data_IF_538759019261
#
_entry.id   IF_538759019261
#
_cell.length_a   1.000
_cell.length_b   1.000
_cell.length_c   1.000
_cell.angle_alpha   90.00
_cell.angle_beta   90.00
_cell.angle_gamma   90.00
#
_symmetry.space_group_name_H-M   'P 1'
#
loop_
_entity.id
_entity.type
_entity.pdbx_description
1 polymer ?
#
# COMPACT_ATOMS: atom_id res chain seq x y z
N UNK A 1 -3.91 6.31 7.66
CA UNK A 1 -2.75 4.86 7.42
C UNK A 1 -1.60 4.64 8.68
N UNK A 2 -1.22 6.17 9.13
CA UNK A 2 -0.72 6.00 10.19
C UNK A 2 -0.87 5.68 11.82
N UNK A 3 -2.00 5.84 11.26
CA UNK A 3 -2.78 5.29 12.77
C UNK A 3 -2.77 4.01 12.99
N UNK A 4 -3.36 3.15 11.88
CA UNK A 4 -3.32 1.57 11.62
C UNK A 4 -2.07 1.58 12.30
N UNK A 5 -0.76 1.67 11.25
CA UNK A 5 0.55 1.19 11.67
C UNK A 5 0.89 1.18 13.46
N UNK A 6 0.53 2.40 14.09
CA UNK A 6 0.50 2.35 15.22
C UNK A 6 -0.27 1.74 16.50
N UNK A 7 -1.54 1.27 15.93
CA UNK A 7 -2.59 0.32 16.19
C UNK A 7 -2.05 -1.51 16.24
N UNK A 8 -1.13 -1.46 14.82
CA UNK A 8 -0.49 -2.98 14.72
C UNK A 8 0.32 -2.96 15.34
N UNK A 9 1.25 -1.81 15.53
CA UNK A 9 2.65 -2.06 16.10
C UNK A 9 2.58 -2.60 17.83
N UNK A 10 1.46 -2.50 18.15
CA UNK A 10 1.17 -2.97 19.35
C UNK A 10 1.16 -4.36 19.82
N UNK A 11 1.59 -4.76 21.40
CA UNK A 11 2.10 -6.28 21.41
C UNK A 11 0.90 -6.97 21.09
N UNK A 12 -0.43 -6.90 21.66
CA UNK A 12 -1.32 -6.72 21.51
C UNK A 12 -2.35 -7.26 20.76
N UNK A 13 -1.98 -6.10 19.05
CA UNK A 13 -2.59 -6.48 18.49
C UNK A 13 -2.33 -8.27 17.46
N UNK A 14 -3.46 -8.32 17.35
CA UNK A 14 -3.62 -9.68 16.61
C UNK A 14 -3.73 -10.28 15.13
N UNK A 15 -3.62 -8.93 14.81
CA UNK A 15 -3.68 -9.20 13.03
C UNK A 15 -3.65 -7.68 12.61
N UNK A 16 -3.49 -7.69 11.13
CA UNK A 16 -3.47 -6.29 10.43
C UNK A 16 -4.52 -6.54 9.25
N UNK A 17 -5.51 -4.97 9.29
CA UNK A 17 -6.66 -4.59 9.05
C UNK A 17 -6.77 -3.36 8.67
N UNK A 18 -7.63 -3.38 7.44
CA UNK A 18 -8.05 -1.58 7.20
C UNK A 18 -6.60 -1.13 6.54
N UNK A 19 -6.10 0.09 6.82
CA UNK A 19 -5.07 0.43 5.81
C UNK A 19 -4.04 -0.41 6.05
N UNK A 20 -3.53 -1.29 6.42
CA UNK A 20 -2.22 -2.30 6.99
C UNK A 20 -2.30 -3.07 5.24
N UNK A 21 -3.70 -3.19 5.11
CA UNK A 21 -3.76 -3.87 4.35
C UNK A 21 -3.11 -3.75 2.72
N UNK A 22 -3.96 -2.07 2.56
CA UNK A 22 -3.17 -1.70 1.24
C UNK A 22 -1.48 -1.55 1.41
N UNK A 23 -0.86 -1.13 2.84
CA UNK A 23 0.45 -0.73 2.52
C UNK A 23 0.88 -2.49 2.27
N UNK A 24 0.58 -3.55 2.89
CA UNK A 24 0.79 -5.26 2.42
C UNK A 24 1.06 -5.12 1.12
N UNK A 25 -0.73 -4.99 0.60
CA UNK A 25 -0.44 -5.03 -1.24
C UNK A 25 0.57 -4.33 -2.12
N UNK A 26 0.99 -2.63 -1.35
CA UNK A 26 1.66 -1.90 -1.91
C UNK A 26 3.53 -2.79 -1.93
N UNK A 27 3.27 -3.20 -0.46
CA UNK A 27 5.02 -4.28 -0.65
C UNK A 27 4.35 -4.98 -1.39
N UNK A 28 3.72 -6.17 -2.07
CA UNK A 28 3.89 -7.07 -2.89
C UNK A 28 3.99 -6.39 -4.30
N UNK A 29 3.46 -5.21 -4.97
CA UNK A 29 3.27 -4.92 -5.84
C UNK A 29 5.22 -4.17 -5.91
N UNK A 30 6.00 -3.73 -5.09
CA UNK A 30 7.32 -3.42 -5.15
C UNK A 30 8.69 -4.47 -5.09
N UNK A 31 8.10 -5.49 -4.13
CA UNK A 31 8.80 -6.03 -3.75
C UNK A 31 8.15 -7.51 -3.92
N UNK A 32 8.70 -7.98 -5.40
CA UNK A 32 8.50 -9.92 -5.33
C UNK A 32 8.99 -10.88 -4.97
N UNK A 33 9.91 -10.63 -3.95
CA UNK A 33 10.77 -11.73 -3.29
C UNK A 33 9.80 -11.71 -1.86
N UNK A 34 9.19 -11.21 -1.70
CA UNK A 34 7.81 -10.96 -0.39
C UNK A 34 6.56 -11.76 -0.81
N UNK A 35 6.38 -11.70 -1.93
CA UNK A 35 5.14 -11.97 -2.13
C UNK A 35 4.97 -13.43 -1.75
N UNK A 36 3.51 -14.25 -1.65
CA UNK A 36 3.00 -15.67 -1.04
C UNK A 36 3.16 -16.26 -2.21
N UNK A 37 4.12 -17.76 -1.82
CA UNK A 37 4.53 -18.46 -2.84
C UNK A 37 3.45 -19.05 -3.57
N UNK A 38 3.31 -19.06 -5.09
CA UNK A 38 1.96 -19.72 -5.52
C UNK A 38 1.38 -18.86 -6.22
N UNK A 39 1.93 -17.50 -6.25
CA UNK A 39 1.08 -16.72 -6.29
C UNK A 39 0.66 -15.83 -8.06
N UNK A 40 -0.33 -16.39 -8.58
CA UNK A 40 -0.65 -16.02 -10.18
C UNK A 40 -1.71 -15.09 -9.70
N UNK A 41 -1.52 -13.37 -10.05
CA UNK A 41 -2.17 -12.21 -10.01
C UNK A 41 -3.74 -12.67 -10.63
N UNK A 42 -4.30 -12.68 -10.20
CA UNK A 42 -5.75 -12.60 -11.01
C UNK A 42 -6.32 -11.41 -11.79
N UNK A 43 -6.55 -11.21 -13.05
CA UNK A 43 -6.85 -10.21 -14.18
C UNK A 43 -7.77 -9.38 -12.88
N UNK A 44 -7.72 -8.64 -12.50
CA UNK A 44 -8.42 -7.34 -11.96
C UNK A 44 -9.47 -7.27 -13.06
N UNK A 45 -10.48 -6.96 -12.55
CA UNK A 45 -11.90 -6.68 -13.16
C UNK A 45 -11.57 -4.76 -13.52
N UNK A 46 -11.91 -4.44 -14.42
CA UNK A 46 -11.86 -2.91 -14.88
C UNK A 46 -12.51 -1.99 -13.42
N UNK A 47 -13.15 -2.19 -12.46
CA UNK A 47 -14.03 -2.01 -11.71
C UNK A 47 -13.78 -2.40 -10.32
N UNK A 48 -13.06 -3.52 -10.06
CA UNK A 48 -12.36 -3.82 -8.54
C UNK A 48 -11.06 -3.10 -8.70
N UNK A 49 -11.01 -3.16 -7.29
CA UNK A 49 -9.89 -2.48 -6.34
C UNK A 49 -8.40 -3.11 -6.77
N UNK A 50 -7.51 -2.38 -7.81
CA UNK A 50 -6.25 -3.41 -7.86
C UNK A 50 -5.60 -3.59 -6.60
N UNK A 51 -5.63 -3.60 -5.41
CA UNK A 51 -5.12 -4.52 -4.15
C UNK A 51 -5.74 -5.42 -4.26
N UNK A 52 -7.43 -5.49 -4.41
CA UNK A 52 -8.32 -7.05 -4.48
C UNK A 52 -7.35 -8.66 -4.59
N UNK A 53 -6.25 -8.47 -5.92
CA UNK A 53 -5.21 -9.24 -6.06
C UNK A 53 -4.78 -10.00 -5.02
N UNK A 54 -4.18 -9.51 -3.89
CA UNK A 54 -4.04 -9.67 -3.10
C UNK A 54 -4.42 -10.21 -1.85
N UNK A 55 -6.15 -9.79 -1.81
CA UNK A 55 -7.02 -10.07 -0.90
C UNK A 55 -7.44 -11.69 -0.40
N UNK A 56 -7.59 -12.46 0.43
CA UNK A 56 -7.40 -13.53 0.76
C UNK A 56 -7.08 -14.90 0.48
N UNK A 57 -5.42 -14.39 0.57
CA UNK A 57 -4.69 -15.70 0.59
C UNK A 57 -3.88 -16.07 2.05
N UNK A 58 -4.01 -16.77 2.49
CA UNK A 58 -3.20 -17.47 3.77
C UNK A 58 -2.01 -16.74 3.34
N UNK A 59 -0.85 -17.10 4.05
CA UNK A 59 0.63 -17.19 3.66
C UNK A 59 0.77 -18.89 3.78
N UNK A 60 0.49 -19.00 2.24
CA UNK A 60 0.65 -20.81 1.89
C UNK A 60 2.09 -21.12 2.08
N UNK A 61 2.85 -21.57 2.97
CA UNK A 61 3.91 -21.78 3.39
C UNK A 61 4.22 -21.06 4.41
N UNK A 62 4.46 -21.37 5.93
CA UNK A 62 5.48 -21.94 6.58
C UNK A 62 4.88 -22.25 7.64
N UNK A 63 4.67 -23.45 8.28
CA UNK A 63 4.19 -23.69 9.88
C UNK A 63 6.09 -23.26 10.28
N UNK A 64 6.86 -22.03 10.01
CA UNK A 64 7.49 -21.97 10.45
C UNK A 64 7.61 -21.03 11.80
N UNK A 65 8.52 -21.22 13.29
CA UNK A 65 8.18 -20.25 13.89
C UNK A 65 8.00 -18.75 13.45
N UNK A 66 7.40 -17.99 14.86
CA UNK A 66 7.19 -16.49 13.88
C UNK A 66 8.72 -16.00 14.29
N UNK A 67 9.65 -16.54 14.48
CA UNK A 67 11.02 -15.93 15.34
C UNK A 67 11.94 -16.35 13.84
N UNK A 68 11.97 -17.55 13.61
CA UNK A 68 12.70 -17.88 11.66
C UNK A 68 12.19 -16.85 10.82
N UNK A 69 10.63 -16.80 10.46
CA UNK A 69 10.10 -15.98 9.57
C UNK A 69 10.70 -14.42 9.75
N UNK A 70 10.57 -13.86 10.78
CA UNK A 70 10.84 -12.71 11.07
C UNK A 70 12.26 -12.64 10.79
N UNK A 71 13.52 -13.01 10.69
CA UNK A 71 14.56 -13.48 10.60
C UNK A 71 15.13 -13.44 9.39
N UNK A 72 14.44 -14.73 8.39
CA UNK A 72 14.25 -14.48 7.03
C UNK A 72 13.62 -12.81 6.18
N UNK A 73 12.84 -12.36 6.92
CA UNK A 73 12.30 -11.21 6.01
C UNK A 73 13.71 -10.23 6.74
N UNK A 74 13.99 -9.88 7.65
CA UNK A 74 15.50 -9.25 7.93
C UNK A 74 16.11 -9.76 6.82
N UNK A 75 16.94 -10.34 7.05
CA UNK A 75 18.01 -11.20 6.02
C UNK A 75 17.61 -10.48 4.50
N UNK A 76 16.49 -10.75 4.14
CA UNK A 76 15.76 -10.73 3.10
C UNK A 76 15.62 -8.78 2.75
N UNK A 77 15.57 -8.04 3.27
CA UNK A 77 15.90 -6.79 3.25
C UNK A 77 17.57 -6.18 3.68
N UNK A 78 17.61 -6.85 4.64
CA UNK A 78 19.35 -6.51 4.33
C UNK A 78 20.15 -6.62 2.90
N UNK A 79 19.66 -8.09 2.60
CA UNK A 79 20.30 -7.85 1.08
C UNK A 79 19.71 -7.50 0.04
N UNK A 80 18.76 -6.85 -0.12
CA UNK A 80 18.08 -6.12 -1.03
C UNK A 80 18.59 -5.28 -2.08
N UNK A 81 18.75 -5.66 -3.45
CA UNK A 81 19.30 -4.90 -4.69
C UNK A 81 18.43 -3.93 -4.70
N UNK A 82 18.59 -2.98 -5.77
CA UNK A 82 17.77 -2.35 -6.79
C UNK A 82 17.40 -3.24 -8.11
N UNK A 83 17.83 -3.94 -7.96
CA UNK A 83 17.02 -5.23 -9.24
C UNK A 83 16.07 -5.65 -8.52
N UNK A 84 15.79 -6.11 -7.35
CA UNK A 84 15.19 -6.86 -6.42
C UNK A 84 13.48 -5.66 -6.45
N UNK A 85 13.72 -4.63 -6.75
CA UNK A 85 12.90 -4.35 -6.88
C UNK A 85 12.11 -3.86 -8.00
N UNK A 86 10.79 -4.14 -7.85
CA UNK A 86 9.45 -3.40 -9.19
C UNK A 86 9.59 -1.71 -8.91
N UNK A 87 10.52 -1.02 -9.91
CA UNK A 87 9.96 0.69 -9.66
C UNK A 87 8.82 1.18 -10.37
N UNK A 88 7.96 0.15 -11.02
CA UNK A 88 7.07 1.16 -11.57
C UNK A 88 6.03 -0.21 -11.71
N UNK A 89 5.24 -0.80 -11.10
CA UNK A 89 4.39 -1.73 -10.57
C UNK A 89 3.10 -1.34 -11.50
N UNK A 90 2.71 -0.15 -11.43
CA UNK A 90 1.77 0.45 -11.86
C UNK A 90 1.79 1.08 -13.42
N UNK A 91 2.84 0.28 -14.30
CA UNK A 91 2.99 0.55 -16.24
C UNK A 91 4.12 1.87 -15.50
N UNK A 92 4.82 2.18 -16.61
CA UNK A 92 5.70 4.03 -16.45
C UNK A 92 4.55 4.69 -16.81
N UNK A 93 3.20 4.71 -17.05
CA UNK A 93 2.41 6.25 -17.11
C UNK A 93 1.20 5.99 -15.97
N UNK A 94 1.11 5.48 -15.21
CA UNK A 94 -0.33 5.27 -13.98
C UNK A 94 -1.01 6.49 -14.17
N UNK A 95 -0.53 7.93 -14.42
CA UNK A 95 -1.56 8.71 -14.36
C UNK A 95 -1.89 8.67 -15.79
N UNK A 96 -1.74 7.80 -17.10
CA UNK A 96 -2.73 7.51 -18.01
C UNK A 96 -3.83 6.29 -17.72
N UNK A 97 -3.61 4.98 -17.01
CA UNK A 97 -4.76 4.61 -16.69
C UNK A 97 -5.21 4.85 -15.76
N UNK A 98 -5.16 5.64 -14.53
CA UNK A 98 -6.21 6.43 -13.35
C UNK A 98 -5.98 8.24 -13.84
N UNK A 99 -7.19 8.50 -13.94
CA UNK A 99 -7.56 9.99 -14.20
C UNK A 99 -7.14 10.62 -12.77
N UNK A 100 -6.21 11.37 -13.09
CA UNK A 100 -5.23 12.42 -11.63
C UNK A 100 -6.85 13.16 -11.40
N UNK A 101 -7.46 12.73 -10.11
CA UNK A 101 -8.53 13.39 -9.67
C UNK A 101 -8.10 14.15 -8.43
N UNK A 102 -8.83 15.38 -9.20
CA UNK A 102 -8.81 16.67 -7.86
C UNK A 102 -9.75 16.43 -6.40
N UNK A 103 -10.09 15.26 -6.52
CA UNK A 103 -10.97 15.16 -5.70
C UNK A 103 -10.67 15.91 -4.00
N UNK A 104 -11.55 17.39 -3.33
CA UNK A 104 -10.87 17.40 -2.06
C UNK A 104 -12.51 16.95 -1.42
N UNK A 105 -11.67 16.61 -0.63
CA UNK A 105 -12.87 15.71 0.53
C UNK A 105 -12.65 14.56 1.46
N UNK A 106 -13.61 13.58 2.10
CA UNK A 106 -13.39 12.85 3.34
C UNK A 106 -12.73 11.84 2.08
N UNK A 107 -11.69 10.68 1.73
CA UNK A 107 -11.35 9.64 1.49
C UNK A 107 -11.88 8.88 2.47
N UNK A 108 -12.60 7.82 1.90
CA UNK A 108 -13.18 6.64 3.32
C UNK A 108 -12.50 5.41 2.86
N UNK A 109 -11.84 5.11 3.51
CA UNK A 109 -11.28 3.49 3.37
C UNK A 109 -11.30 2.59 4.63
N UNK A 110 -12.68 1.91 4.98
CA UNK A 110 -12.89 0.81 5.76
C UNK A 110 -13.82 1.92 6.64
N UNK A 111 -12.98 2.03 8.58
CA UNK A 111 -13.63 2.56 9.51
C UNK A 111 -12.55 4.24 9.65
N UNK A 112 -11.98 4.03 8.53
CA UNK A 112 -10.94 5.73 8.72
C UNK A 112 -11.37 6.58 7.23
N UNK A 113 -11.76 7.80 7.90
CA UNK A 113 -11.57 9.03 6.57
C UNK A 113 -11.03 9.96 6.70
N UNK A 114 -10.27 9.72 6.20
CA UNK A 114 -9.04 11.07 6.21
C UNK A 114 -9.39 11.85 5.24
N UNK A 115 -9.37 13.23 5.73
CA UNK A 115 -9.32 14.52 4.71
C UNK A 115 -7.98 14.76 3.99
N UNK A 116 -8.67 14.09 2.25
CA UNK A 116 -7.53 14.77 1.49
C UNK A 116 -7.76 16.05 0.72
N UNK A 117 -6.93 16.99 0.21
CA UNK A 117 -6.52 17.88 -0.19
C UNK A 117 -5.37 17.80 -0.90
N UNK A 118 -5.87 17.75 -2.39
CA UNK A 118 -4.88 17.93 -3.15
C UNK A 118 -4.57 19.14 -3.47
N UNK A 119 -5.45 20.53 -3.30
CA UNK A 119 -4.49 21.44 -3.44
C UNK A 119 -3.29 22.03 -2.73
N UNK A 120 -2.80 20.80 -1.41
CA UNK A 120 -1.81 21.25 -0.57
C UNK A 120 -0.19 20.09 -1.68
N UNK A 121 -0.62 19.54 -2.71
CA UNK A 121 0.02 18.68 -3.46
C UNK A 121 -0.10 18.64 -5.00
N UNK A 122 -0.52 19.73 -5.45
CA UNK A 122 -0.56 19.98 -6.71
C UNK A 122 0.39 19.35 -7.43
N UNK A 123 2.12 19.56 -6.85
CA UNK A 123 2.88 19.20 -7.77
C UNK A 123 2.96 18.09 -8.44
N UNK A 124 2.76 17.33 -7.40
CA UNK A 124 2.59 15.58 -7.77
C UNK A 124 1.61 15.37 -8.59
N UNK A 125 1.01 16.13 -9.54
CA UNK A 125 -0.46 16.44 -9.92
C UNK A 125 0.10 17.18 -11.41
N UNK A 126 1.45 17.13 -11.88
CA UNK A 126 2.45 18.09 -12.59
C UNK A 126 1.41 19.79 -12.67
N UNK A 127 0.62 20.24 -11.59
CA UNK A 127 0.13 21.32 -11.57
C UNK A 127 0.98 22.46 -11.11
N UNK A 128 0.51 23.59 -11.15
CA UNK A 128 1.34 24.61 -9.97
C UNK A 128 1.03 24.34 -8.77
N UNK A 129 1.90 24.60 -7.86
CA UNK A 129 1.27 25.14 -6.67
C UNK A 129 1.03 26.25 -6.19
N UNK A 130 -0.08 26.41 -5.67
CA UNK A 130 -0.49 27.77 -4.95
C UNK A 130 -0.51 27.73 -3.53
N UNK A 131 -0.24 28.83 -2.66
CA UNK A 131 -0.14 28.65 -1.49
C UNK A 131 -1.60 28.42 -0.99
N UNK A 132 -1.80 27.40 -0.36
CA UNK A 132 -3.14 26.57 0.14
C UNK A 132 -3.94 27.23 0.92
N UNK A 133 -5.29 27.33 1.64
CA UNK A 133 -5.32 28.12 2.70
C UNK A 133 -5.20 27.32 3.76
N UNK A 134 -5.57 27.74 5.02
CA UNK A 134 -5.47 26.82 6.12
C UNK A 134 -6.40 25.49 6.09
N UNK A 135 -5.39 24.59 6.93
CA UNK A 135 -5.98 23.31 6.82
C UNK A 135 -7.46 23.44 7.51
N UNK A 136 -8.24 22.77 6.60
CA UNK A 136 -10.06 22.25 7.27
C UNK A 136 -9.91 21.73 8.76
N UNK A 137 -10.43 22.18 9.55
CA UNK A 137 -10.38 21.38 10.98
C UNK A 137 -11.04 20.17 10.90
N UNK A 138 -10.74 19.23 11.28
CA UNK A 138 -11.59 18.04 11.50
C UNK A 138 -13.17 18.09 12.05
#
# INVERSE_FOLDING_TARGET
>A
MYRCLGQASRASARGVAGCLTLLQCWIYEYFPGFRPSHFEPPVVGPDEAWASRWIGQPATGSVADPSVRLAFYRRALDSLTPSDVCWTPFHQRPHQAVRRSLYTGVIRFADIGEFYDPARCLRQFGYRQMVPPPPSRP
#
